data_IF_736292164427
#
_entry.id   IF_736292164427
#
_cell.length_a   1.000
_cell.length_b   1.000
_cell.length_c   1.000
_cell.angle_alpha   90.00
_cell.angle_beta   90.00
_cell.angle_gamma   90.00
#
_symmetry.space_group_name_H-M   'P 1'
#
loop_
_entity.id
_entity.type
_entity.pdbx_description
1 polymer ?
#
# COMPACT_ATOMS: atom_id res chain seq x y z
N UNK A 1 -13.89 -6.26 -13.94
CA UNK A 1 -14.67 -5.34 -12.65
C UNK A 1 -15.43 -6.39 -11.18
N UNK A 2 -14.92 -6.26 -10.22
CA UNK A 2 -15.40 -6.28 -8.86
C UNK A 2 -16.50 -6.72 -8.80
N UNK A 3 -17.07 -7.70 -8.86
CA UNK A 3 -18.78 -8.40 -8.12
C UNK A 3 -19.60 -7.57 -7.60
N UNK A 4 -19.06 -7.50 -6.30
CA UNK A 4 -19.37 -6.43 -5.29
C UNK A 4 -19.53 -4.79 -5.78
N UNK A 5 -18.69 -4.39 -5.96
CA UNK A 5 -18.42 -3.21 -6.60
C UNK A 5 -19.30 -3.47 -7.96
N UNK A 6 -19.85 -3.65 -8.54
CA UNK A 6 -20.72 -3.82 -10.00
C UNK A 6 -21.80 -3.88 -9.27
N UNK A 7 -21.84 -4.96 -8.37
CA UNK A 7 -23.53 -5.34 -7.61
C UNK A 7 -24.39 -3.65 -6.90
N UNK A 8 -23.16 -3.00 -6.12
CA UNK A 8 -23.59 -1.75 -5.43
C UNK A 8 -23.87 -0.58 -6.83
N UNK A 9 -22.82 -0.71 -7.44
CA UNK A 9 -23.23 0.45 -8.71
C UNK A 9 -24.30 0.34 -9.18
N UNK A 10 -25.01 -0.54 -9.64
CA UNK A 10 -26.23 -1.32 -10.27
C UNK A 10 -27.04 -1.20 -9.33
N UNK A 11 -27.03 -1.11 -7.84
CA UNK A 11 -28.24 -0.39 -6.76
C UNK A 11 -28.39 0.69 -7.03
N UNK A 12 -26.86 1.93 -6.97
CA UNK A 12 -27.09 3.53 -7.05
C UNK A 12 -27.93 3.75 -7.96
N UNK A 13 -27.40 3.03 -9.46
CA UNK A 13 -27.85 3.61 -10.16
C UNK A 13 -29.62 3.44 -10.30
N UNK A 14 -29.93 2.18 -9.92
CA UNK A 14 -31.69 1.59 -9.69
C UNK A 14 -31.81 3.06 -9.08
N UNK A 15 -31.62 3.81 -7.35
CA UNK A 15 -31.72 4.43 -6.70
C UNK A 15 -32.23 5.65 -6.95
N UNK A 16 -31.21 6.55 -8.08
CA UNK A 16 -30.88 7.70 -8.40
C UNK A 16 -31.96 7.49 -9.53
N UNK A 17 -31.85 6.20 -10.25
CA UNK A 17 -33.44 6.57 -11.34
C UNK A 17 -34.72 6.51 -10.86
N UNK A 18 -35.33 5.88 -9.57
CA UNK A 18 -36.03 5.94 -8.87
C UNK A 18 -36.44 7.32 -8.57
N UNK A 19 -35.27 8.31 -8.07
CA UNK A 19 -35.28 9.28 -7.18
C UNK A 19 -35.59 10.72 -8.33
N UNK A 20 -35.19 10.30 -9.78
CA UNK A 20 -35.18 11.23 -10.67
C UNK A 20 -37.09 10.96 -11.06
N UNK A 21 -37.81 9.71 -10.92
CA UNK A 21 -39.12 9.43 -11.49
C UNK A 21 -40.02 11.07 -11.47
N UNK A 22 -41.29 11.54 -11.86
CA UNK A 22 -42.08 12.09 -11.48
C UNK A 22 -42.80 11.45 -10.04
N UNK A 23 -43.41 12.22 -9.40
CA UNK A 23 -43.87 11.95 -8.42
C UNK A 23 -45.10 10.80 -8.27
N UNK A 24 -46.12 10.63 -9.54
CA UNK A 24 -47.24 9.98 -9.86
C UNK A 24 -46.42 8.81 -10.17
N UNK A 25 -45.45 8.71 -10.47
CA UNK A 25 -44.38 6.95 -10.58
C UNK A 25 -43.98 6.60 -9.54
N UNK A 26 -43.00 7.48 -9.12
CA UNK A 26 -42.37 7.03 -7.67
C UNK A 26 -43.19 6.24 -6.68
N UNK A 27 -44.45 6.74 -6.45
CA UNK A 27 -45.32 6.84 -5.56
C UNK A 27 -46.10 4.98 -6.04
N UNK A 28 -46.28 4.79 -7.04
CA UNK A 28 -45.79 3.59 -7.46
C UNK A 28 -45.12 2.29 -6.85
N UNK A 29 -43.81 2.60 -6.67
CA UNK A 29 -42.86 1.94 -6.64
C UNK A 29 -42.81 1.15 -5.07
N UNK A 30 -43.16 0.45 -4.68
CA UNK A 30 -43.51 -0.35 -3.43
C UNK A 30 -41.88 -0.30 -2.44
N UNK A 31 -40.25 -0.20 -3.28
CA UNK A 31 -38.69 -0.12 -2.25
C UNK A 31 -38.62 1.52 -2.29
N UNK A 32 -39.30 2.31 -2.11
CA UNK A 32 -38.71 3.39 -1.95
C UNK A 32 -37.96 3.73 -0.76
N UNK A 33 -36.62 4.32 -0.65
CA UNK A 33 -36.14 4.05 0.93
C UNK A 33 -36.05 6.00 0.61
N UNK A 34 -36.99 6.59 1.98
CA UNK A 34 -37.81 7.80 2.29
C UNK A 34 -36.12 8.20 2.58
N UNK A 35 -35.17 8.31 2.76
CA UNK A 35 -34.14 8.37 3.04
C UNK A 35 -32.71 8.96 2.65
N UNK A 36 -32.95 8.46 0.95
CA UNK A 36 -32.17 8.50 -0.30
C UNK A 36 -31.69 9.67 -0.35
N UNK A 37 -30.14 9.90 -0.17
CA UNK A 37 -29.70 10.81 -0.18
C UNK A 37 -28.21 10.53 -1.08
N UNK A 38 -28.33 10.83 -2.27
CA UNK A 38 -27.34 10.91 -3.56
C UNK A 38 -26.19 11.15 -3.58
N UNK A 39 -25.73 11.95 -2.43
CA UNK A 39 -24.56 12.81 -1.88
C UNK A 39 -23.58 11.58 -1.33
N UNK A 40 -24.37 10.65 -0.19
CA UNK A 40 -24.46 10.28 0.88
C UNK A 40 -23.99 8.45 0.54
N UNK A 41 -24.89 8.13 -0.48
CA UNK A 41 -24.69 6.93 -1.20
C UNK A 41 -23.79 6.83 -2.41
N UNK A 42 -23.63 8.07 -3.30
CA UNK A 42 -22.54 8.29 -3.70
C UNK A 42 -21.30 8.05 -2.88
N UNK A 43 -20.86 8.50 -2.15
CA UNK A 43 -19.58 9.05 -1.01
C UNK A 43 -19.41 7.32 -0.24
N UNK A 44 -20.83 6.63 -0.04
CA UNK A 44 -20.78 5.42 0.19
C UNK A 44 -19.70 4.52 -0.71
N UNK A 45 -20.60 4.32 -1.65
CA UNK A 45 -20.11 3.55 -3.13
C UNK A 45 -18.46 4.27 -2.95
N UNK A 46 -18.11 5.48 -3.51
CA UNK A 46 -16.73 5.59 -3.50
C UNK A 46 -15.77 4.98 -2.76
N UNK A 47 -15.84 5.15 -1.00
CA UNK A 47 -15.09 4.31 -0.02
C UNK A 47 -15.17 3.29 -0.49
N UNK A 48 -16.66 2.20 -0.65
CA UNK A 48 -16.54 0.61 -1.35
C UNK A 48 -15.50 0.20 -2.12
N UNK A 49 -16.08 1.31 -3.32
CA UNK A 49 -15.08 1.05 -4.79
C UNK A 49 -13.20 1.11 -4.10
N UNK A 50 -13.02 2.33 -3.45
CA UNK A 50 -11.56 2.36 -2.92
C UNK A 50 -11.10 0.85 -2.08
N UNK A 51 -11.95 0.16 -1.61
CA UNK A 51 -11.65 -0.88 -0.93
C UNK A 51 -10.87 -2.43 -1.78
N UNK A 52 -11.83 -2.04 -2.94
CA UNK A 52 -11.37 -2.64 -3.99
C UNK A 52 -10.45 -2.85 -5.11
N UNK A 53 -10.09 -1.08 -4.77
CA UNK A 53 -8.84 -0.78 -5.90
C UNK A 53 -7.48 -1.33 -5.69
N UNK A 54 -6.28 -1.29 -6.42
CA UNK A 54 -4.81 -1.63 -6.29
C UNK A 54 -4.22 -0.84 -6.01
N UNK A 55 -3.24 -1.12 -5.55
CA UNK A 55 -2.41 -0.33 -4.48
C UNK A 55 -1.20 0.34 -6.09
N UNK A 56 -0.95 1.40 -6.15
CA UNK A 56 -0.34 1.73 -7.83
C UNK A 56 0.45 1.47 -8.47
N UNK A 57 1.09 0.30 -7.53
CA UNK A 57 2.21 -0.37 -8.49
C UNK A 57 1.64 -1.62 -9.05
N UNK A 58 0.13 -2.21 -7.98
CA UNK A 58 -0.05 -3.23 -9.08
C UNK A 58 -0.86 -2.95 -9.91
N UNK A 59 -1.41 -1.48 -9.93
CA UNK A 59 -2.17 -0.80 -11.52
C UNK A 59 -1.92 -0.68 -12.34
N UNK A 60 -0.38 -0.22 -11.66
CA UNK A 60 0.05 0.39 -13.11
C UNK A 60 0.89 -1.21 -14.35
N UNK A 61 1.02 -2.30 -13.85
CA UNK A 61 1.42 -3.10 -14.00
C UNK A 61 0.46 -4.23 -14.62
N UNK A 62 -0.87 -3.91 -14.13
CA UNK A 62 -2.08 -3.89 -14.88
C UNK A 62 -2.40 -3.34 -16.05
N UNK A 63 -1.95 -1.94 -16.04
CA UNK A 63 -2.14 -1.09 -16.63
C UNK A 63 -1.28 -1.33 -18.60
N UNK A 64 -0.10 -1.42 -17.66
CA UNK A 64 0.99 -2.35 -19.15
C UNK A 64 0.50 -3.56 -19.45
N UNK A 65 0.09 -4.51 -18.70
CA UNK A 65 -0.08 -6.17 -19.18
C UNK A 65 -1.25 -5.31 -19.79
N UNK A 66 -2.59 -5.14 -19.98
CA UNK A 66 -3.65 -4.37 -20.97
C UNK A 66 -2.88 -3.34 -22.43
N UNK A 67 -1.96 -2.47 -22.55
CA UNK A 67 -1.55 -1.78 -23.25
C UNK A 67 -0.68 -3.07 -24.44
N UNK A 68 -0.43 -4.25 -23.65
CA UNK A 68 -0.11 -5.09 -24.75
C UNK A 68 -0.83 -6.28 -24.99
N UNK A 69 -1.96 -6.38 -24.51
CA UNK A 69 -2.75 -7.13 -25.10
C UNK A 69 -2.88 -8.57 -23.92
N UNK A 70 -1.96 -8.28 -22.75
CA UNK A 70 -1.82 -9.47 -21.86
C UNK A 70 -2.53 -9.82 -20.71
N UNK A 71 -3.58 -10.70 -21.53
CA UNK A 71 -4.92 -10.83 -20.41
C UNK A 71 -4.26 -11.10 -18.45
N UNK A 72 -5.40 -10.50 -17.74
CA UNK A 72 -5.10 -10.39 -15.99
C UNK A 72 -6.41 -10.34 -15.47
N UNK A 73 -6.05 -11.48 -14.51
CA UNK A 73 -7.07 -11.99 -13.74
C UNK A 73 -6.14 -11.68 -12.33
N UNK A 74 -7.38 -11.04 -11.35
CA UNK A 74 -7.57 -10.87 -10.00
C UNK A 74 -7.61 -12.04 -9.35
N UNK A 75 -7.24 -13.04 -7.93
CA UNK A 75 -7.19 -13.98 -8.02
C UNK A 75 -7.44 -13.95 -6.15
N UNK A 76 -7.64 -13.19 -6.23
CA UNK A 76 -8.15 -12.73 -4.51
C UNK A 76 -8.49 -11.49 -4.17
N UNK A 77 -8.87 -11.01 -3.04
CA UNK A 77 -9.41 -9.68 -2.80
C UNK A 77 -8.49 -8.55 -2.43
N UNK A 78 -7.25 -8.89 -2.43
CA UNK A 78 -5.98 -8.27 -1.90
C UNK A 78 -5.31 -7.91 -3.64
N UNK A 79 -3.87 -8.05 -3.58
CA UNK A 79 -3.07 -7.44 -4.90
C UNK A 79 -2.55 -8.73 -5.46
N UNK A 80 -2.95 -10.36 -5.71
CA UNK A 80 -2.82 -11.32 -6.50
C UNK A 80 -3.49 -11.42 -7.66
N UNK A 81 -2.54 -11.00 -9.08
CA UNK A 81 -2.80 -10.82 -9.81
C UNK A 81 -2.30 -12.06 -10.36
N UNK A 82 -2.48 -13.06 -11.49
CA UNK A 82 -1.84 -13.27 -12.80
C UNK A 82 -2.23 -12.52 -14.10
N UNK A 83 -1.34 -12.83 -14.59
CA UNK A 83 -0.77 -12.06 -16.07
C UNK A 83 -0.72 -13.29 -16.92
N UNK A 84 -1.86 -13.54 -18.33
CA UNK A 84 -1.80 -14.95 -19.09
C UNK A 84 -2.34 -15.79 -19.07
N UNK A 85 -1.99 -16.85 -19.61
CA UNK A 85 -2.84 -18.27 -19.48
C UNK A 85 -1.76 -19.55 -19.89
N UNK A 86 -2.02 -20.62 -19.05
CA UNK A 86 -1.87 -22.02 -19.27
C UNK A 86 0.12 -21.85 -18.84
N UNK A 87 1.30 -22.61 -19.45
CA UNK A 87 2.07 -22.44 -19.03
C UNK A 87 3.40 -21.36 -18.92
N UNK A 88 2.66 -19.81 -19.81
CA UNK A 88 2.85 -18.61 -19.88
C UNK A 88 2.69 -17.93 -18.95
N UNK A 89 1.50 -18.05 -18.09
CA UNK A 89 0.87 -17.22 -16.53
C UNK A 89 2.20 -17.09 -15.61
N UNK A 90 2.24 -15.82 -15.21
CA UNK A 90 3.01 -15.08 -14.08
C UNK A 90 1.96 -14.42 -13.50
N UNK A 91 2.48 -14.60 -11.91
CA UNK A 91 1.61 -14.14 -10.90
C UNK A 91 2.56 -13.42 -9.96
N UNK A 92 1.41 -12.00 -9.69
CA UNK A 92 2.75 -11.08 -8.37
C UNK A 92 1.26 -10.87 -7.48
N UNK A 93 2.37 -10.63 -6.30
CA UNK A 93 1.61 -9.70 -5.49
C UNK A 93 2.10 -8.43 -4.59
N UNK A 94 1.55 -7.07 -5.20
CA UNK A 94 1.74 -5.90 -5.09
C UNK A 94 2.85 -5.95 -6.35
N UNK A 95 4.32 -6.12 -5.84
CA UNK A 95 5.37 -6.00 -6.75
C UNK A 95 6.19 -7.07 -6.74
N UNK A 96 5.83 -8.44 -5.44
CA UNK A 96 6.68 -9.81 -5.57
C UNK A 96 6.36 -10.29 -6.90
N UNK A 97 6.98 -11.26 -7.38
CA UNK A 97 6.81 -12.17 -8.44
C UNK A 97 6.79 -13.55 -7.93
N UNK A 98 6.17 -14.41 -8.75
CA UNK A 98 6.38 -15.95 -8.96
C UNK A 98 7.97 -16.21 -9.28
N UNK A 99 8.56 -15.40 -9.81
CA UNK A 99 10.32 -15.64 -9.98
C UNK A 99 11.04 -15.10 -8.56
N UNK A 100 10.53 -13.82 -8.07
CA UNK A 100 11.10 -13.65 -6.59
C UNK A 100 11.63 -14.91 -5.28
N UNK A 101 12.27 -14.83 -4.94
CA UNK A 101 12.46 -15.89 -4.42
C UNK A 101 12.97 -15.24 -2.49
N UNK A 102 12.04 -16.32 -1.74
CA UNK A 102 11.58 -15.85 -0.09
C UNK A 102 13.24 -15.35 0.77
N UNK A 103 14.38 -15.53 0.42
CA UNK A 103 15.40 -14.95 0.92
C UNK A 103 15.62 -13.53 0.82
N UNK A 104 15.39 -13.15 -0.52
CA UNK A 104 15.44 -12.05 -1.16
C UNK A 104 14.52 -10.78 -0.66
N UNK A 105 13.40 -11.51 -0.26
CA UNK A 105 12.05 -10.74 0.34
C UNK A 105 12.64 -10.17 1.36
N UNK A 106 13.17 -11.61 2.80
CA UNK A 106 13.66 -11.59 3.95
C UNK A 106 14.77 -10.24 3.40
N UNK A 107 15.53 -10.58 2.93
CA UNK A 107 16.76 -9.42 2.95
C UNK A 107 16.41 -8.02 2.80
N UNK A 108 15.52 -7.83 1.78
CA UNK A 108 14.86 -6.71 1.49
C UNK A 108 14.24 -6.13 2.57
N UNK A 109 13.44 -6.72 3.32
CA UNK A 109 12.66 -6.29 4.51
C UNK A 109 13.71 -5.98 5.65
N UNK A 110 14.83 -6.42 5.78
CA UNK A 110 15.60 -5.88 7.09
C UNK A 110 16.56 -4.91 6.30
N UNK A 111 16.93 -3.75 7.11
CA UNK A 111 17.49 -2.49 6.56
C UNK A 111 19.15 -2.86 7.02
N UNK A 112 19.07 -3.57 8.06
CA UNK A 112 20.38 -4.11 8.17
C UNK A 112 21.36 -4.82 7.21
N UNK A 113 20.55 -5.79 7.59
CA UNK A 113 20.69 -7.00 6.66
C UNK A 113 21.46 -6.54 4.97
N UNK A 114 20.24 -5.54 4.36
CA UNK A 114 20.37 -5.32 3.26
C UNK A 114 21.75 -4.24 3.07
N UNK A 115 21.74 -3.00 3.92
CA UNK A 115 23.17 -2.62 4.29
C UNK A 115 24.34 -3.32 4.11
N UNK A 116 24.68 -4.40 5.03
CA UNK A 116 25.76 -5.06 5.23
C UNK A 116 25.70 -5.78 3.43
N UNK A 117 24.86 -6.61 3.34
CA UNK A 117 25.18 -6.80 2.09
C UNK A 117 25.93 -6.06 0.66
N UNK A 118 24.72 -4.97 0.68
CA UNK A 118 25.60 -3.60 -0.50
C UNK A 118 26.75 -3.34 -0.19
N UNK A 119 27.07 -2.68 1.21
CA UNK A 119 28.43 -2.58 1.26
C UNK A 119 29.45 -3.77 0.72
N UNK A 120 29.20 -5.17 1.53
CA UNK A 120 30.21 -5.92 1.53
C UNK A 120 30.48 -6.14 -0.41
N UNK A 121 29.42 -6.07 -1.00
CA UNK A 121 29.27 -5.55 -2.68
C UNK A 121 30.15 -4.38 -3.21
N UNK A 122 30.42 -3.80 -2.11
CA UNK A 122 31.49 -2.85 -2.55
C UNK A 122 30.22 -1.14 -2.99
N UNK A 123 29.13 -1.45 -2.96
CA UNK A 123 28.49 -0.29 -3.03
C UNK A 123 28.33 0.39 -1.91
N UNK A 124 28.10 2.46 -2.45
CA UNK A 124 28.05 2.84 -1.27
C UNK A 124 26.60 3.11 -0.89
N UNK A 125 27.20 2.68 0.39
CA UNK A 125 25.94 3.35 1.78
C UNK A 125 26.22 4.10 2.55
N UNK A 126 24.82 4.17 3.03
CA UNK A 126 24.88 5.54 4.43
C UNK A 126 25.65 4.64 5.62
N UNK A 127 26.91 5.19 6.46
CA UNK A 127 26.84 4.18 7.41
C UNK A 127 25.69 4.31 8.42
N UNK A 128 25.89 2.99 8.85
CA UNK A 128 24.57 3.07 9.96
C UNK A 128 25.27 1.50 10.67
N UNK A 129 24.46 1.67 11.48
CA UNK A 129 24.61 0.68 12.91
C UNK A 129 23.00 0.29 13.78
N UNK A 130 23.21 -0.91 13.93
CA UNK A 130 21.55 -1.35 14.66
C UNK A 130 22.24 -0.67 16.34
N UNK A 131 21.68 -0.51 17.07
CA UNK A 131 21.44 -0.19 18.28
C UNK A 131 20.42 -0.22 19.20
N UNK A 132 19.95 -1.06 20.39
CA UNK A 132 18.89 -1.40 21.08
C UNK A 132 18.83 -0.74 22.31
N UNK A 133 19.54 0.65 22.39
CA UNK A 133 18.91 1.27 23.90
C UNK A 133 19.54 2.46 23.48
N UNK A 134 18.86 3.45 24.21
CA UNK A 134 19.31 5.42 23.90
C UNK A 134 20.86 5.02 24.16
N UNK A 135 21.29 4.72 25.22
CA UNK A 135 22.76 4.79 25.15
C UNK A 135 23.71 4.15 24.61
N UNK A 136 23.08 3.62 23.80
CA UNK A 136 24.19 2.58 22.44
C UNK A 136 23.76 3.83 21.25
N UNK A 137 22.33 4.09 21.04
CA UNK A 137 22.09 5.56 20.33
C UNK A 137 23.09 6.25 20.30
N UNK A 138 23.23 7.10 21.08
CA UNK A 138 23.97 7.93 21.58
C UNK A 138 25.70 7.85 21.17
N UNK A 139 26.57 7.08 21.80
CA UNK A 139 27.66 6.64 21.73
C UNK A 139 27.55 6.17 20.24
N UNK A 140 26.65 5.87 19.60
CA UNK A 140 26.77 5.16 18.03
C UNK A 140 26.91 6.67 16.89
N UNK A 141 25.61 7.49 17.33
CA UNK A 141 25.58 8.93 16.96
C UNK A 141 27.10 9.91 16.92
N UNK A 142 27.52 9.79 17.94
CA UNK A 142 28.87 10.39 18.16
C UNK A 142 29.59 9.85 17.53
N UNK A 143 29.80 8.41 17.26
CA UNK A 143 30.97 7.86 16.78
C UNK A 143 30.77 8.43 15.17
N UNK A 144 29.15 8.05 14.84
CA UNK A 144 28.82 8.46 13.52
C UNK A 144 29.53 9.75 12.55
N UNK A 145 29.02 10.96 13.60
CA UNK A 145 29.26 11.75 13.26
C UNK A 145 27.81 12.53 13.13
N UNK A 146 27.32 13.51 13.48
CA UNK A 146 26.41 14.74 13.72
C UNK A 146 26.23 15.80 12.40
N UNK A 147 24.98 15.38 11.38
CA UNK A 147 23.72 15.22 11.90
C UNK A 147 23.47 13.37 11.38
N UNK A 148 22.63 13.28 12.44
CA UNK A 148 22.31 11.47 12.17
C UNK A 148 20.63 11.19 12.11
N UNK A 149 20.55 10.03 11.48
CA UNK A 149 19.26 9.75 11.58
C UNK A 149 19.21 8.83 12.19
N UNK A 150 17.24 8.52 13.17
CA UNK A 150 17.31 7.30 14.08
C UNK A 150 16.32 7.07 13.29
N UNK A 151 15.79 5.53 13.08
CA UNK A 151 14.80 4.74 12.22
C UNK A 151 15.03 3.45 12.74
N UNK A 152 13.25 3.08 12.74
CA UNK A 152 13.15 1.45 13.33
C UNK A 152 13.73 0.65 11.90
N UNK A 153 14.15 -0.40 12.82
CA UNK A 153 14.80 -1.56 11.59
C UNK A 153 13.46 -2.32 10.86
N UNK A 154 12.13 -2.51 11.32
CA UNK A 154 11.17 -2.87 10.31
C UNK A 154 9.92 -1.91 10.23
N UNK A 155 10.05 -0.68 10.21
CA UNK A 155 8.73 0.30 9.53
C UNK A 155 9.08 0.61 8.48
N UNK A 156 8.05 1.56 7.79
CA UNK A 156 8.23 1.39 6.29
C UNK A 156 6.87 2.80 6.34
N UNK A 157 7.40 3.76 5.09
CA UNK A 157 6.79 4.56 4.45
C UNK A 157 6.55 5.79 6.08
N UNK A 158 8.45 5.90 6.66
CA UNK A 158 8.95 7.13 7.43
C UNK A 158 8.41 6.81 8.79
N UNK A 159 7.42 6.14 8.91
CA UNK A 159 7.29 5.95 10.46
C UNK A 159 8.19 5.87 11.35
N UNK A 160 8.26 6.72 12.57
CA UNK A 160 8.94 6.47 13.63
C UNK A 160 10.53 6.90 13.05
N UNK A 161 10.62 7.16 11.86
CA UNK A 161 11.91 8.33 11.55
C UNK A 161 12.43 9.59 11.99
N UNK A 162 13.23 9.73 12.50
CA UNK A 162 13.72 11.44 13.40
C UNK A 162 14.80 11.56 11.84
N UNK A 163 14.77 12.76 11.42
CA UNK A 163 15.85 13.02 10.79
C UNK A 163 16.16 14.37 11.35
N UNK A 164 17.54 14.30 10.81
CA UNK A 164 18.59 16.01 11.14
C UNK A 164 19.22 16.12 12.74
N UNK A 165 19.13 14.89 13.43
CA UNK A 165 19.09 15.11 14.99
C UNK A 165 20.67 15.48 15.07
N UNK A 166 21.30 16.45 16.05
CA UNK A 166 22.14 17.30 15.64
C UNK A 166 23.17 16.96 17.49
N UNK A 167 22.48 16.44 18.23
CA UNK A 167 22.97 16.48 19.49
C UNK A 167 22.76 15.03 20.33
N UNK A 168 23.12 14.99 21.57
CA UNK A 168 22.76 13.42 22.54
C UNK A 168 21.16 13.55 22.52
N UNK A 169 20.66 14.66 23.08
CA UNK A 169 19.18 14.50 24.07
C UNK A 169 17.96 14.57 22.47
N UNK A 170 18.49 15.15 21.65
CA UNK A 170 17.58 14.88 20.53
C UNK A 170 18.03 13.00 20.06
N UNK A 171 18.71 12.98 20.43
CA UNK A 171 18.83 11.09 19.66
C UNK A 171 18.24 10.26 21.24
N UNK A 172 18.61 10.33 21.72
CA UNK A 172 17.61 9.58 23.38
C UNK A 172 16.32 10.12 23.03
N UNK A 173 15.46 11.74 23.23
CA UNK A 173 14.61 11.88 22.84
C UNK A 173 13.33 11.13 21.86
N UNK A 174 14.20 11.15 20.62
CA UNK A 174 13.84 10.38 19.87
C UNK A 174 13.79 8.60 19.67
N UNK A 175 14.84 7.98 20.34
CA UNK A 175 14.69 6.82 20.66
C UNK A 175 13.33 5.61 20.77
N UNK A 176 12.58 6.62 21.72
CA UNK A 176 11.64 5.52 21.95
C UNK A 176 10.52 6.01 20.72
N UNK A 177 10.28 6.61 19.92
CA UNK A 177 9.89 6.34 18.69
C UNK A 177 10.18 5.57 17.50
N UNK A 178 11.28 5.43 17.71
CA UNK A 178 12.38 4.70 16.57
C UNK A 178 11.63 3.12 16.52
#
# INVERSE_FOLDING_TARGET
>A
LQRDVGLAAGQLAQKILIDLLPKNLRDQIKSIDPKFNIEEERDYFIRLAQKFEFGPSTASLIKAARERDIPSIRLNQYSLVQFGHGKYQKRIQATVTNETKHIAVEIASDKNDTNSLLNDLGLPVPVQKLVYNENAAVRTANRIGYPVVLKPLNANHGRGVSINLTDDDQVRSSFGFA
#
